data_IF_455509655767
#
_entry.id   IF_455509655767
#
_cell.length_a   1.000
_cell.length_b   1.000
_cell.length_c   1.000
_cell.angle_alpha   90.00
_cell.angle_beta   90.00
_cell.angle_gamma   90.00
#
_symmetry.space_group_name_H-M   'P 1'
#
loop_
_entity.id
_entity.type
_entity.pdbx_description
1 polymer ?
#
# COMPACT_ATOMS: atom_id res chain seq x y z
N UNK A 1 8.56 7.80 10.62
CA UNK A 1 7.93 6.65 10.87
C UNK A 1 6.84 6.32 12.19
N UNK A 2 5.46 6.56 11.88
CA UNK A 2 4.57 6.21 12.61
C UNK A 2 4.31 4.93 12.78
N UNK A 3 3.97 4.12 14.09
CA UNK A 3 3.74 2.28 14.19
C UNK A 3 2.33 2.13 13.84
N UNK A 4 2.83 1.11 12.85
CA UNK A 4 0.97 0.70 12.12
C UNK A 4 0.40 0.31 13.88
N UNK A 5 -1.21 0.64 12.99
CA UNK A 5 -1.89 0.35 14.47
C UNK A 5 -3.14 -0.41 13.53
N UNK A 6 -3.01 -0.88 12.55
CA UNK A 6 -3.86 -1.40 11.67
C UNK A 6 -3.47 -1.43 10.19
N UNK A 7 -4.24 -2.76 9.97
CA UNK A 7 -3.95 -2.81 8.51
C UNK A 7 -5.43 -3.63 7.44
N UNK A 8 -5.52 -2.83 6.41
CA UNK A 8 -6.84 -2.94 5.63
C UNK A 8 -6.39 -3.69 3.81
N UNK A 9 -5.89 -5.15 4.24
CA UNK A 9 -5.82 -5.63 2.96
C UNK A 9 -7.07 -6.35 2.52
N UNK A 10 -6.93 -5.75 0.89
CA UNK A 10 -7.52 -6.90 -0.36
C UNK A 10 -7.42 -8.20 -0.02
N UNK A 11 -9.18 -8.71 -0.37
CA UNK A 11 -8.67 -10.24 0.15
C UNK A 11 -7.56 -10.89 -1.30
N UNK A 12 -6.82 -11.57 -0.59
CA UNK A 12 -5.35 -12.12 -1.07
C UNK A 12 -4.39 -11.81 -0.65
N UNK A 13 -4.11 -10.46 -0.51
CA UNK A 13 -3.17 -9.39 -0.17
C UNK A 13 -2.48 -9.70 1.52
N UNK A 14 -1.21 -9.33 1.58
CA UNK A 14 -0.55 -9.17 0.57
C UNK A 14 0.00 -10.65 -0.07
N UNK A 15 0.06 -10.22 -1.04
CA UNK A 15 0.83 -12.03 -1.89
C UNK A 15 1.59 -12.24 -2.39
N UNK A 16 2.56 -11.17 -2.95
CA UNK A 16 4.20 -10.85 -2.93
C UNK A 16 4.29 -11.14 -4.44
N UNK A 17 3.31 -10.33 -5.67
CA UNK A 17 3.35 -11.22 -6.62
C UNK A 17 3.34 -12.89 -6.87
N UNK A 18 2.55 -13.51 -5.97
CA UNK A 18 2.36 -14.78 -6.02
C UNK A 18 3.68 -15.48 -5.74
N UNK A 19 4.87 -15.04 -5.07
CA UNK A 19 6.29 -15.21 -5.46
C UNK A 19 7.30 -15.35 -6.71
N UNK A 20 6.02 -14.48 -7.63
CA UNK A 20 7.08 -13.91 -8.47
C UNK A 20 7.40 -13.02 -8.80
N UNK A 21 7.35 -11.74 -7.96
CA UNK A 21 7.72 -10.20 -7.65
C UNK A 21 8.22 -10.15 -6.41
N UNK A 22 9.29 -9.25 -5.91
CA UNK A 22 9.15 -8.43 -4.44
C UNK A 22 8.41 -7.48 -4.35
N UNK A 23 6.92 -7.94 -3.81
CA UNK A 23 6.29 -6.36 -3.94
C UNK A 23 6.12 -6.05 -2.02
N UNK A 24 6.92 -5.04 -1.75
CA UNK A 24 7.12 -4.34 -0.42
C UNK A 24 6.67 -3.02 -0.06
N UNK A 25 6.00 -2.18 -1.57
CA UNK A 25 4.98 -1.53 -1.84
C UNK A 25 3.61 -1.02 -1.58
N UNK A 26 3.11 -0.44 -0.79
CA UNK A 26 1.68 -0.41 -0.62
C UNK A 26 0.91 0.14 -1.40
N UNK A 27 -0.07 0.08 -2.24
CA UNK A 27 -1.06 0.68 -2.76
C UNK A 27 -2.29 0.72 -2.61
N UNK A 28 -3.43 1.57 -2.96
CA UNK A 28 -4.53 1.45 -2.50
C UNK A 28 -5.61 1.35 -3.60
N UNK A 29 -6.38 -0.13 -4.12
CA UNK A 29 -7.60 -0.08 -4.57
C UNK A 29 -8.62 1.11 -4.63
N UNK A 30 -8.53 2.02 -5.55
CA UNK A 30 -9.60 2.87 -5.45
C UNK A 30 -10.97 2.52 -5.88
N UNK A 31 -11.23 1.35 -6.07
CA UNK A 31 -13.22 1.46 -5.75
C UNK A 31 -13.26 1.12 -4.14
N UNK A 32 -12.21 0.33 -3.59
CA UNK A 32 -12.69 -0.40 -2.10
C UNK A 32 -12.08 0.30 -0.80
N UNK A 33 -10.81 1.08 -1.32
CA UNK A 33 -9.77 1.71 -0.52
C UNK A 33 -9.13 0.51 0.22
N UNK A 34 -9.39 -0.35 0.14
CA UNK A 34 -8.36 -1.92 0.00
C UNK A 34 -6.86 -1.68 0.12
N UNK A 35 -5.92 -2.61 0.79
CA UNK A 35 -4.70 -2.50 0.28
C UNK A 35 -3.90 -3.54 -0.45
N UNK A 36 -3.12 -3.25 -1.71
CA UNK A 36 -2.72 -4.17 -2.30
C UNK A 36 -1.04 -3.64 -2.00
N UNK A 37 -0.28 -4.96 -1.92
CA UNK A 37 1.35 -4.68 -2.02
C UNK A 37 1.19 -5.26 -3.14
N UNK A 38 2.76 -3.88 -4.04
CA UNK A 38 3.09 -3.31 -5.32
C UNK A 38 4.53 -3.68 -5.21
N UNK A 39 5.14 -3.84 -6.32
CA UNK A 39 6.35 -3.60 -7.29
C UNK A 39 6.72 -1.91 -7.23
N UNK A 40 7.52 -1.92 -6.35
CA UNK A 40 7.94 -0.62 -5.42
C UNK A 40 8.32 0.82 -6.73
N UNK A 41 8.66 0.16 -7.86
CA UNK A 41 9.18 0.92 -9.12
C UNK A 41 8.06 1.22 -9.95
N UNK A 42 6.79 1.09 -9.43
CA UNK A 42 5.76 1.24 -10.45
C UNK A 42 5.24 3.07 -10.43
N UNK A 43 4.98 3.18 -11.76
CA UNK A 43 4.40 4.80 -11.38
C UNK A 43 3.16 4.76 -11.31
N UNK A 44 2.80 5.10 -10.14
CA UNK A 44 1.43 5.77 -10.05
C UNK A 44 1.03 6.91 -9.31
N UNK A 45 -0.28 7.02 -9.06
CA UNK A 45 -0.86 8.38 -8.42
C UNK A 45 -0.77 7.46 -6.91
N UNK A 46 -0.95 9.39 -6.24
CA UNK A 46 0.04 8.84 -4.72
C UNK A 46 -0.80 10.17 -3.86
N UNK A 47 -0.89 9.35 -2.50
CA UNK A 47 -1.83 10.16 -1.45
C UNK A 47 -0.91 10.56 -0.22
N UNK A 48 -0.57 12.21 -0.41
CA UNK A 48 0.11 13.16 0.63
C UNK A 48 -0.17 13.52 1.89
N UNK A 49 -0.03 13.32 3.09
CA UNK A 49 0.08 13.50 4.42
C UNK A 49 0.89 14.61 4.65
N UNK A 50 0.36 15.52 5.42
CA UNK A 50 1.12 16.77 5.88
C UNK A 50 0.64 17.00 7.66
N UNK A 51 1.94 17.40 8.43
CA UNK A 51 1.47 17.79 9.85
C UNK A 51 0.94 18.91 10.01
N UNK A 52 0.12 18.68 10.62
CA UNK A 52 -0.50 19.80 10.86
C UNK A 52 -0.73 21.13 12.06
N UNK A 53 1.06 20.57 12.95
CA UNK A 53 1.29 21.16 13.65
C UNK A 53 2.88 22.17 13.27
N UNK A 54 3.03 23.29 12.80
CA UNK A 54 3.64 23.87 12.49
C UNK A 54 4.58 24.94 13.70
#
# INVERSE_FOLDING_TARGET
MLPVQGTDWRYGEPNNGNGYHSEDCVEMDPPTGNWNDVICNLQLNFICEISTNS
#
